data_IF_011232423858
#
_entry.id   IF_011232423858
#
_cell.length_a   1.000
_cell.length_b   1.000
_cell.length_c   1.000
_cell.angle_alpha   90.00
_cell.angle_beta   90.00
_cell.angle_gamma   90.00
#
_symmetry.space_group_name_H-M   'P 1'
#
loop_
_entity.id
_entity.type
_entity.pdbx_description
1 polymer ?
#
# COMPACT_ATOMS: atom_id res chain seq x y z
N UNK A 1 -10.77 -11.03 24.36
CA UNK A 1 -10.13 -9.64 23.23
C UNK A 1 -9.01 -9.63 24.27
N UNK A 2 -7.68 -9.35 23.69
CA UNK A 2 -6.56 -8.59 24.72
C UNK A 2 -6.61 -7.06 24.33
N UNK A 3 -5.57 -5.81 25.19
CA UNK A 3 -5.79 -4.76 24.58
C UNK A 3 -5.62 -4.10 23.40
N UNK A 4 -4.61 -5.50 22.47
CA UNK A 4 -4.01 -4.68 21.27
C UNK A 4 -5.22 -4.49 19.93
N UNK A 5 -5.62 -5.64 20.25
CA UNK A 5 -7.01 -6.48 19.44
C UNK A 5 -7.97 -5.29 19.67
N UNK A 6 -8.34 -5.30 20.76
CA UNK A 6 -9.88 -3.93 20.89
C UNK A 6 -9.07 -2.48 20.36
N UNK A 7 -7.64 -2.01 20.52
CA UNK A 7 -6.95 -0.57 19.55
C UNK A 7 -7.18 -1.05 18.33
N UNK A 8 -6.74 -2.48 18.04
CA UNK A 8 -6.99 -3.00 16.25
C UNK A 8 -8.10 -2.27 15.77
N UNK A 9 -9.38 -3.12 16.13
CA UNK A 9 -10.60 -3.06 15.87
C UNK A 9 -11.22 -1.45 15.74
N UNK A 10 -10.69 -0.60 16.67
CA UNK A 10 -11.60 0.46 17.48
C UNK A 10 -10.72 1.17 15.98
N UNK A 11 -9.59 0.92 15.54
CA UNK A 11 -8.87 1.98 14.22
C UNK A 11 -9.18 1.29 13.58
N UNK A 12 -9.03 0.06 13.35
CA UNK A 12 -9.68 -0.17 11.98
C UNK A 12 -11.20 0.06 11.19
N UNK A 13 -12.05 0.07 12.53
CA UNK A 13 -13.73 0.50 12.37
C UNK A 13 -13.62 2.18 11.61
N UNK A 14 -12.77 3.13 12.43
CA UNK A 14 -12.19 4.28 11.77
C UNK A 14 -11.35 4.24 10.50
N UNK A 15 -10.47 3.80 10.34
CA UNK A 15 -10.28 3.63 8.68
C UNK A 15 -10.94 3.08 7.69
N UNK A 16 -12.06 1.73 8.03
CA UNK A 16 -13.27 1.61 7.56
C UNK A 16 -13.71 2.35 6.96
N UNK A 17 -14.49 3.26 8.01
CA UNK A 17 -15.34 4.83 7.94
C UNK A 17 -14.70 5.52 6.87
N UNK A 18 -13.78 5.85 6.40
CA UNK A 18 -12.99 6.75 5.51
C UNK A 18 -13.04 6.01 3.94
N UNK A 19 -13.88 4.66 4.15
CA UNK A 19 -14.00 3.97 2.32
C UNK A 19 -12.40 3.48 1.99
N UNK A 20 -12.80 2.13 1.50
CA UNK A 20 -11.55 1.64 0.73
C UNK A 20 -10.83 2.79 -0.59
N UNK A 21 -11.54 3.17 -1.06
CA UNK A 21 -11.27 3.63 -2.15
C UNK A 21 -9.90 4.95 -1.65
N UNK A 22 -10.29 5.99 -0.27
CA UNK A 22 -9.61 6.68 0.52
C UNK A 22 -8.04 5.61 0.54
N UNK A 23 -8.48 4.65 0.94
CA UNK A 23 -7.54 4.04 1.79
C UNK A 23 -6.54 3.26 1.03
N UNK A 24 -7.20 2.98 0.08
CA UNK A 24 -5.41 2.26 -1.26
C UNK A 24 -5.27 3.61 -1.93
N UNK A 25 -5.60 4.69 -2.17
CA UNK A 25 -4.93 5.38 -2.50
C UNK A 25 -4.07 5.99 -1.67
N UNK A 26 -4.02 6.44 -0.38
CA UNK A 26 -2.77 6.56 0.55
C UNK A 26 -2.18 5.71 1.28
N UNK A 27 -2.56 4.54 1.62
CA UNK A 27 -1.48 3.48 1.41
C UNK A 27 -0.53 3.21 -0.44
N UNK A 28 -1.64 2.79 -1.06
CA UNK A 28 -1.30 2.56 -2.01
C UNK A 28 0.48 3.12 -2.64
N UNK A 29 -0.34 4.88 -2.86
CA UNK A 29 0.72 5.69 -2.95
C UNK A 29 1.74 5.41 -2.49
N UNK A 30 2.33 5.25 -1.57
CA UNK A 30 3.18 5.21 -0.81
C UNK A 30 3.58 3.87 -0.51
N UNK A 31 3.56 2.95 -0.78
CA UNK A 31 4.11 1.49 -1.20
C UNK A 31 4.41 1.66 -2.65
N UNK A 32 3.68 2.05 -3.51
CA UNK A 32 4.30 2.45 -5.19
C UNK A 32 5.38 3.09 -5.50
N UNK A 33 5.55 4.20 -4.41
CA UNK A 33 6.85 5.15 -4.53
C UNK A 33 7.81 3.94 -4.12
N UNK A 34 7.91 3.68 -2.82
CA UNK A 34 8.71 2.36 -2.34
C UNK A 34 9.36 1.84 -3.33
N UNK A 35 8.31 1.09 -4.07
CA UNK A 35 8.71 -0.26 -5.20
C UNK A 35 9.42 1.09 -6.76
N UNK A 36 9.01 2.00 -6.62
CA UNK A 36 9.70 2.71 -7.66
C UNK A 36 11.05 3.16 -7.13
N UNK A 37 11.28 3.63 -5.93
CA UNK A 37 12.73 3.58 -5.80
C UNK A 37 13.59 2.42 -5.35
N UNK A 38 13.00 1.19 -5.10
CA UNK A 38 13.52 -0.26 -5.25
C UNK A 38 14.40 -0.18 -6.67
N UNK A 39 13.03 0.08 -7.19
CA UNK A 39 13.62 -0.37 -8.95
C UNK A 39 14.82 0.70 -9.71
N UNK A 40 14.47 1.56 -8.89
CA UNK A 40 14.93 2.44 -9.35
C UNK A 40 16.82 2.65 -9.26
N UNK A 41 16.88 1.96 -8.01
CA UNK A 41 18.10 1.87 -6.99
C UNK A 41 18.72 0.89 -8.48
N UNK A 42 17.89 -0.41 -8.47
CA UNK A 42 18.32 -2.08 -8.64
C UNK A 42 18.85 -1.87 -10.32
N UNK A 43 18.39 -1.11 -10.85
CA UNK A 43 18.24 -1.20 -12.55
C UNK A 43 19.17 -0.47 -12.89
N UNK A 44 19.61 1.01 -12.17
CA UNK A 44 20.29 1.78 -12.97
C UNK A 44 21.27 2.56 -11.65
N UNK A 45 21.75 1.52 -10.56
CA UNK A 45 22.97 1.59 -9.82
C UNK A 45 23.99 1.49 -11.03
N UNK A 46 24.97 2.58 -11.21
CA UNK A 46 25.61 2.56 -11.68
C UNK A 46 25.58 2.81 -13.66
N UNK A 47 24.47 3.37 -13.69
CA UNK A 47 23.59 3.73 -14.89
C UNK A 47 22.89 4.58 -15.05
N UNK A 48 22.87 5.63 -14.31
CA UNK A 48 21.60 7.02 -14.15
C UNK A 48 21.84 7.13 -14.87
N UNK A 49 23.05 7.49 -16.40
CA UNK A 49 23.24 8.46 -17.03
C UNK A 49 21.66 7.50 -18.35
N UNK A 50 21.79 6.56 -18.48
CA UNK A 50 20.80 5.84 -19.59
C UNK A 50 19.44 6.23 -19.34
N UNK A 51 18.83 6.51 -17.74
CA UNK A 51 17.23 6.42 -17.47
C UNK A 51 17.04 7.80 -18.10
N UNK A 52 16.03 7.89 -19.12
CA UNK A 52 15.14 8.92 -19.65
C UNK A 52 14.52 9.44 -18.66
N UNK A 53 14.42 10.98 -18.92
CA UNK A 53 12.77 11.65 -18.17
C UNK A 53 11.76 10.71 -18.20
N UNK A 54 11.45 10.25 -19.74
CA UNK A 54 10.29 9.84 -20.14
C UNK A 54 10.25 8.36 -19.28
N UNK A 55 10.69 7.81 -18.92
CA UNK A 55 11.37 6.03 -18.03
C UNK A 55 10.81 6.47 -16.88
N UNK A 56 11.35 7.44 -16.64
CA UNK A 56 11.45 7.23 -15.10
C UNK A 56 9.93 8.11 -14.77
N UNK A 57 9.12 8.82 -15.43
CA UNK A 57 8.15 9.33 -14.93
C UNK A 57 6.60 8.32 -15.21
N UNK A 58 7.45 7.28 -16.46
CA UNK A 58 6.23 6.29 -16.76
C UNK A 58 6.40 5.14 -15.64
N UNK A 59 7.86 4.64 -15.18
CA UNK A 59 8.24 3.66 -14.37
C UNK A 59 7.40 4.30 -13.06
N UNK A 60 7.40 5.36 -12.42
CA UNK A 60 6.73 5.79 -11.46
C UNK A 60 5.23 5.95 -11.58
N UNK A 61 4.84 6.12 -12.54
CA UNK A 61 3.10 5.97 -12.58
C UNK A 61 2.72 4.23 -12.78
N UNK A 62 3.21 3.81 -13.25
CA UNK A 62 3.08 1.80 -12.97
C UNK A 62 3.41 1.55 -12.12
N UNK A 63 4.51 2.18 -11.31
CA UNK A 63 4.66 1.23 -9.32
C UNK A 63 3.69 2.07 -8.77
N UNK A 64 3.22 3.22 -9.16
CA UNK A 64 2.23 3.32 -8.10
C UNK A 64 0.87 3.08 -8.40
N UNK A 65 0.31 3.22 -9.67
CA UNK A 65 -0.88 2.29 -9.97
C UNK A 65 -1.06 0.68 -9.86
N UNK A 66 0.03 0.03 -10.34
CA UNK A 66 -0.20 -1.55 -10.15
C UNK A 66 0.37 -1.90 -8.94
N UNK A 67 1.54 -1.67 -8.64
CA UNK A 67 2.69 -1.51 -7.15
C UNK A 67 1.46 -1.06 -6.47
N UNK A 68 1.23 0.40 -5.91
CA UNK A 68 0.57 0.83 -5.29
C UNK A 68 -0.93 -0.09 -5.49
N UNK A 69 -1.63 -0.04 -6.18
CA UNK A 69 -3.04 -0.66 -6.49
C UNK A 69 -3.45 -1.64 -5.57
N UNK A 70 -2.39 -2.96 -6.33
CA UNK A 70 -2.21 -4.26 -5.65
C UNK A 70 -2.23 -4.39 -4.37
N UNK A 71 -1.03 -3.48 -3.96
CA UNK A 71 -0.58 -3.66 -2.30
C UNK A 71 -1.91 -2.89 -1.40
N UNK A 72 -2.94 -1.71 -1.96
CA UNK A 72 -3.63 -1.36 -1.26
C UNK A 72 -4.70 -1.85 -1.30
N UNK A 73 -5.18 -2.77 -2.29
CA UNK A 73 -6.40 -4.06 -2.44
C UNK A 73 -5.59 -5.07 -1.58
N UNK A 74 -4.48 -5.39 -1.97
CA UNK A 74 -4.08 -6.48 -0.79
C UNK A 74 -4.46 -6.14 0.96
N UNK A 75 -4.17 -5.17 1.37
CA UNK A 75 -3.85 -4.74 2.73
C UNK A 75 -5.00 -4.31 3.16
N UNK A 76 -5.88 -3.85 2.17
CA UNK A 76 -7.54 -3.84 3.05
C UNK A 76 -8.15 -5.08 2.90
N UNK A 77 -7.78 -6.48 2.30
CA UNK A 77 -8.41 -7.18 2.38
C UNK A 77 -8.39 -8.19 3.43
N UNK A 78 -6.70 -7.99 3.87
CA UNK A 78 -5.90 -8.51 4.67
C UNK A 78 -6.79 -7.92 6.47
N UNK A 79 -6.56 -6.75 6.63
CA UNK A 79 -7.13 -6.16 7.31
C UNK A 79 -8.27 -6.62 7.49
N UNK A 80 -9.25 -6.11 6.60
CA UNK A 80 -10.86 -7.08 6.88
C UNK A 80 -11.51 -8.11 7.29
N UNK A 81 -10.54 -8.59 6.85
CA UNK A 81 -10.39 -10.57 7.01
C UNK A 81 -9.84 -10.62 8.40
N UNK A 82 -8.87 -10.16 9.11
CA UNK A 82 -8.38 -9.87 10.33
C UNK A 82 -9.52 -9.10 11.15
N UNK A 83 -10.28 -8.44 11.15
CA UNK A 83 -11.06 -7.25 11.73
C UNK A 83 -12.15 -8.24 11.67
N UNK A 84 -12.80 -9.10 10.69
CA UNK A 84 -13.73 -9.87 10.99
C UNK A 84 -13.67 -11.02 11.97
N UNK A 85 -12.09 -11.76 12.11
CA UNK A 85 -11.80 -12.61 12.81
C UNK A 85 -11.80 -12.63 14.16
N UNK A 86 -11.37 -11.47 14.63
CA UNK A 86 -11.42 -10.37 15.69
C UNK A 86 -12.81 -10.43 16.42
N UNK A 87 -13.41 -10.07 15.70
CA UNK A 87 -15.08 -9.59 15.48
C UNK A 87 -15.72 -11.46 16.15
N UNK A 88 -15.42 -12.02 15.61
CA UNK A 88 -16.17 -13.84 15.60
C UNK A 88 -15.44 -14.43 16.74
N UNK A 89 -14.25 -14.16 17.32
CA UNK A 89 -13.64 -14.11 18.56
C UNK A 89 -14.46 -13.58 19.69
N UNK A 90 -15.11 -12.84 19.88
CA UNK A 90 -16.05 -12.26 20.71
C UNK A 90 -16.96 -13.42 21.39
#
# INVERSE_FOLDING_TARGET
MNEADKKFVDNWEKIKSQGKAKYIIKHGFGFGILIFAVNLVINYWDKWGQLSNTDFFVQLAISIVVGGGIYGIFSWTLNDFIYRKKLKDK
#
